data_IF_353970178246
#
_entry.id   IF_353970178246
#
_cell.length_a   1.000
_cell.length_b   1.000
_cell.length_c   1.000
_cell.angle_alpha   90.00
_cell.angle_beta   90.00
_cell.angle_gamma   90.00
#
_symmetry.space_group_name_H-M   'P 1'
#
loop_
_entity.id
_entity.type
_entity.pdbx_description
1 polymer ?
#
# COMPACT_ATOMS: atom_id res chain seq x y z
N UNK A 1 -9.21 0.41 15.29
CA UNK A 1 -8.49 -0.13 16.15
C UNK A 1 -7.20 -1.54 15.52
N UNK A 2 -6.15 -1.41 16.75
CA UNK A 2 -5.16 -2.49 16.48
C UNK A 2 -3.93 -2.01 15.34
N UNK A 3 -4.31 -0.79 14.92
CA UNK A 3 -3.13 -0.57 14.32
C UNK A 3 -1.30 -0.61 15.01
N UNK A 4 -0.62 -0.78 14.08
CA UNK A 4 0.77 -0.97 14.63
C UNK A 4 1.49 0.42 14.77
N UNK A 5 1.76 1.06 15.46
CA UNK A 5 2.45 2.21 15.44
C UNK A 5 4.00 2.29 15.53
N UNK A 6 4.30 1.51 14.38
CA UNK A 6 5.49 1.17 13.99
C UNK A 6 6.11 3.17 13.38
N UNK A 7 7.41 2.78 13.14
CA UNK A 7 7.89 4.37 12.62
C UNK A 7 7.45 4.67 11.42
N UNK A 8 7.64 4.30 10.53
CA UNK A 8 6.77 4.55 8.87
C UNK A 8 5.66 4.52 9.01
N UNK A 9 4.56 3.90 10.08
CA UNK A 9 3.12 4.75 10.26
C UNK A 9 3.10 5.67 10.67
N UNK A 10 3.81 6.35 11.86
CA UNK A 10 3.64 7.39 12.16
C UNK A 10 4.66 9.00 11.64
N UNK A 11 5.36 8.22 10.44
CA UNK A 11 5.85 9.34 10.10
C UNK A 11 4.74 9.31 8.94
N UNK A 12 3.84 8.95 8.39
CA UNK A 12 3.12 8.52 7.43
C UNK A 12 2.15 9.67 8.27
N UNK A 13 1.12 9.50 9.33
CA UNK A 13 0.25 9.99 10.01
C UNK A 13 1.03 11.72 10.17
N UNK A 14 2.55 11.76 10.77
CA UNK A 14 3.22 13.23 11.31
C UNK A 14 3.00 13.68 9.51
N UNK A 15 3.47 13.43 8.51
CA UNK A 15 3.43 13.72 7.26
C UNK A 15 1.74 14.43 6.72
N UNK A 16 0.69 13.46 6.78
CA UNK A 16 -0.65 13.86 6.77
C UNK A 16 -1.39 14.76 7.53
N UNK A 17 -0.77 15.05 8.89
CA UNK A 17 -0.70 15.96 10.18
C UNK A 17 -0.63 17.40 9.57
N UNK A 18 0.91 17.44 8.66
CA UNK A 18 1.60 18.67 8.10
C UNK A 18 0.69 19.05 6.96
N UNK A 19 0.11 18.10 5.80
CA UNK A 19 -0.34 18.17 4.71
C UNK A 19 -1.85 19.12 5.61
N UNK A 20 -2.19 18.87 6.82
CA UNK A 20 -3.61 19.54 7.28
C UNK A 20 -4.49 18.97 8.08
N UNK A 21 -4.43 17.63 7.46
CA UNK A 21 -5.12 16.53 7.60
C UNK A 21 -5.43 16.48 9.65
N UNK A 22 -6.49 16.81 10.56
CA UNK A 22 -6.74 15.89 11.76
C UNK A 22 -6.46 14.95 11.82
N UNK A 23 -5.68 13.90 13.05
CA UNK A 23 -5.68 12.93 13.24
C UNK A 23 -5.23 12.70 14.46
N UNK A 24 -5.93 12.30 15.43
CA UNK A 24 -6.54 11.41 16.77
C UNK A 24 -5.91 10.30 17.06
N UNK A 25 -5.70 9.97 18.09
CA UNK A 25 -5.96 8.77 19.18
C UNK A 25 -7.18 9.17 20.02
N UNK A 26 -7.79 8.50 19.85
CA UNK A 26 -9.17 8.21 20.80
C UNK A 26 -8.39 6.97 22.63
N UNK A 27 -9.10 7.77 23.54
CA UNK A 27 -8.64 6.95 24.98
C UNK A 27 -9.07 5.38 24.77
N UNK A 28 -9.56 4.73 23.89
CA UNK A 28 -9.71 3.27 23.14
C UNK A 28 -8.60 2.69 22.55
N UNK A 29 -7.92 3.95 22.26
CA UNK A 29 -6.63 3.51 20.96
C UNK A 29 -7.00 3.02 19.99
N UNK A 30 -8.34 3.60 19.26
CA UNK A 30 -8.93 4.15 18.10
C UNK A 30 -7.93 5.05 17.34
N UNK A 31 -8.08 5.31 16.01
CA UNK A 31 -7.34 6.64 14.97
C UNK A 31 -8.79 7.24 14.51
N UNK A 32 -8.93 8.25 15.23
CA UNK A 32 -9.96 8.97 14.39
C UNK A 32 -9.01 10.14 13.15
N UNK A 33 -9.62 10.10 11.83
CA UNK A 33 -9.00 10.87 10.83
C UNK A 33 -10.19 11.55 10.17
N UNK A 34 -10.33 13.33 9.91
CA UNK A 34 -10.86 13.65 9.89
C UNK A 34 -10.72 14.43 8.17
N UNK A 35 -10.91 13.88 7.34
CA UNK A 35 -10.46 14.09 5.85
C UNK A 35 -11.11 15.78 5.40
N UNK A 36 -10.16 15.90 4.29
CA UNK A 36 -10.12 17.33 3.86
C UNK A 36 -10.95 17.64 2.46
N UNK A 37 -11.32 16.45 2.26
CA UNK A 37 -11.85 16.35 0.99
C UNK A 37 -10.88 16.54 -0.64
N UNK A 38 -11.57 16.49 -1.81
CA UNK A 38 -10.44 16.41 -2.33
C UNK A 38 -9.53 17.42 -3.11
N UNK A 39 -9.35 18.49 -2.34
CA UNK A 39 -8.22 19.84 -2.29
C UNK A 39 -8.38 20.41 -0.97
N UNK A 40 -8.77 19.77 -0.20
CA UNK A 40 -8.46 20.63 1.22
C UNK A 40 -6.89 20.48 1.94
N UNK A 41 -6.34 19.50 0.91
CA UNK A 41 -4.94 19.93 1.68
C UNK A 41 -3.65 21.44 2.13
N UNK A 42 -3.06 21.18 2.38
CA UNK A 42 -2.30 22.69 2.38
C UNK A 42 -0.98 21.94 2.34
N UNK A 43 -0.36 23.64 1.71
CA UNK A 43 1.58 23.03 2.13
C UNK A 43 1.97 22.95 3.10
N UNK A 44 2.71 21.88 2.93
CA UNK A 44 3.19 22.22 4.54
C UNK A 44 4.69 23.22 5.23
N UNK A 45 4.89 23.61 6.31
CA UNK A 45 5.81 24.42 6.64
C UNK A 45 7.12 24.05 6.33
N UNK A 46 7.38 22.43 6.60
CA UNK A 46 8.52 22.05 6.76
C UNK A 46 8.65 21.22 5.82
N UNK A 47 9.99 20.51 4.93
CA UNK A 47 10.06 18.92 4.56
C UNK A 47 9.26 18.03 5.47
N UNK A 48 8.38 16.93 4.85
CA UNK A 48 7.76 15.96 5.12
C UNK A 48 9.05 14.91 5.22
N UNK A 49 9.83 14.63 6.33
CA UNK A 49 10.59 13.60 6.99
C UNK A 49 9.66 12.34 6.92
N UNK A 50 9.90 11.48 5.91
CA UNK A 50 9.68 9.92 6.03
C UNK A 50 10.33 8.94 6.63
N UNK A 51 11.42 9.15 7.72
CA UNK A 51 12.38 8.18 8.03
C UNK A 51 12.93 7.39 6.76
N UNK A 52 12.69 5.79 7.46
CA UNK A 52 12.97 4.72 6.54
C UNK A 52 11.75 4.27 5.43
N UNK A 53 10.79 5.29 5.57
CA UNK A 53 9.26 4.79 5.14
C UNK A 53 9.08 4.93 3.51
N UNK A 54 10.00 4.01 2.14
CA UNK A 54 10.49 3.78 1.10
C UNK A 54 8.62 3.63 0.81
N UNK A 55 7.48 3.09 1.30
CA UNK A 55 6.11 2.95 1.09
C UNK A 55 5.30 4.30 1.08
N UNK A 56 5.54 4.92 2.43
CA UNK A 56 5.34 6.19 2.63
C UNK A 56 5.28 7.59 1.56
N UNK A 57 6.64 7.73 1.47
CA UNK A 57 7.30 8.73 0.76
C UNK A 57 6.76 8.41 -1.05
N UNK A 58 6.57 7.13 -1.39
CA UNK A 58 6.31 7.50 -2.81
C UNK A 58 4.90 7.07 -2.91
N UNK A 59 3.73 7.12 -2.25
CA UNK A 59 2.25 7.51 -2.23
C UNK A 59 2.11 8.46 -1.79
N UNK A 60 2.63 9.59 -0.96
CA UNK A 60 2.50 10.50 -0.54
C UNK A 60 2.52 11.21 -1.82
N UNK A 61 3.63 10.79 -2.14
CA UNK A 61 4.28 11.79 -3.74
C UNK A 61 3.19 12.04 -4.21
N UNK A 62 2.50 10.37 -4.70
CA UNK A 62 1.08 10.31 -5.87
C UNK A 62 0.07 11.40 -5.48
N UNK A 63 0.22 11.61 -3.54
CA UNK A 63 -1.47 12.52 -3.71
C UNK A 63 -0.74 13.63 -3.25
N UNK A 64 0.43 14.14 -3.17
CA UNK A 64 0.75 15.92 -3.10
C UNK A 64 0.78 16.19 -5.04
N UNK A 65 1.16 15.17 -5.60
CA UNK A 65 1.01 15.56 -7.37
C UNK A 65 -0.15 15.90 -7.50
N UNK A 66 -1.08 15.10 -7.41
CA UNK A 66 -2.62 15.41 -7.70
C UNK A 66 -3.56 16.41 -7.07
N UNK A 67 -2.82 17.37 -6.01
CA UNK A 67 -3.07 18.55 -5.50
C UNK A 67 -1.99 19.72 -5.79
N UNK A 68 -3.23 21.01 -5.75
CA UNK A 68 -2.75 22.80 -5.62
C UNK A 68 -1.39 23.09 -4.63
N UNK A 69 -0.95 22.11 -3.93
CA UNK A 69 0.14 22.51 -2.75
C UNK A 69 1.18 21.91 -3.32
N UNK A 70 2.70 22.30 -2.87
CA UNK A 70 4.22 22.43 -2.43
C UNK A 70 4.45 21.61 -1.75
N UNK A 71 5.12 20.12 -1.47
CA UNK A 71 5.75 19.86 -0.39
C UNK A 71 7.25 19.42 -0.82
N UNK A 72 8.12 19.26 0.12
CA UNK A 72 9.34 18.70 0.34
C UNK A 72 9.53 17.01 0.81
N UNK A 73 10.26 16.18 -0.16
CA UNK A 73 10.05 15.10 0.82
C UNK A 73 11.56 14.67 1.31
N UNK A 74 11.78 14.05 2.30
CA UNK A 74 13.02 13.69 3.12
C UNK A 74 13.00 12.65 3.52
N UNK A 75 14.04 11.89 4.02
CA UNK A 75 14.33 10.89 4.51
C UNK A 75 15.53 10.68 5.25
N UNK A 76 15.49 9.16 6.29
CA UNK A 76 17.17 8.64 6.53
C UNK A 76 18.18 8.28 5.23
N UNK A 77 19.34 7.98 5.76
CA UNK A 77 20.53 7.67 5.07
C UNK A 77 20.10 6.68 3.54
N UNK A 78 19.14 5.64 4.27
CA UNK A 78 18.79 4.48 4.32
C UNK A 78 17.62 5.12 2.31
N UNK A 79 16.59 5.63 3.18
CA UNK A 79 15.67 5.91 2.04
C UNK A 79 16.33 7.15 1.46
N UNK A 80 17.43 7.69 1.30
CA UNK A 80 17.96 9.07 0.50
C UNK A 80 19.00 8.49 -0.61
N UNK A 81 19.19 7.48 -0.28
CA UNK A 81 19.71 6.44 -1.73
C UNK A 81 18.83 5.92 -2.54
N UNK A 82 18.06 5.80 -2.33
CA UNK A 82 16.72 4.76 -3.08
C UNK A 82 16.24 6.17 -4.36
N UNK A 83 16.47 5.62 -5.76
CA UNK A 83 15.84 6.26 -6.57
C UNK A 83 14.41 6.25 -6.44
N UNK A 84 13.58 7.70 -6.63
CA UNK A 84 12.19 7.94 -6.72
C UNK A 84 11.82 8.35 -8.32
N UNK A 85 12.75 8.02 -9.30
CA UNK A 85 12.62 8.74 -10.67
C UNK A 85 11.21 7.85 -11.45
N UNK A 86 10.97 6.28 -11.52
CA UNK A 86 10.19 5.50 -11.34
C UNK A 86 8.88 6.21 -10.77
N UNK A 87 8.94 6.57 -9.50
CA UNK A 87 7.38 7.77 -9.38
C UNK A 87 7.13 9.17 -9.34
N UNK A 88 8.31 9.54 -10.29
CA UNK A 88 8.43 11.02 -10.31
C UNK A 88 7.93 11.05 -11.77
N UNK A 89 9.02 10.56 -12.60
CA UNK A 89 8.48 10.45 -13.66
C UNK A 89 6.94 10.64 -14.43
N UNK A 90 6.22 9.51 -14.06
CA UNK A 90 4.67 9.37 -14.14
C UNK A 90 4.17 10.55 -13.73
N UNK A 91 4.65 11.13 -12.55
CA UNK A 91 3.49 11.98 -11.95
C UNK A 91 4.27 13.50 -12.45
N UNK A 92 4.73 13.73 -12.86
CA UNK A 92 5.55 14.83 -14.14
C UNK A 92 4.40 14.60 -15.54
N UNK A 93 4.51 13.68 -15.96
CA UNK A 93 3.55 13.31 -17.27
C UNK A 93 1.76 13.87 -16.60
N UNK A 94 1.62 13.39 -15.46
CA UNK A 94 0.80 14.04 -15.32
C UNK A 94 0.37 15.16 -14.64
N UNK A 95 0.88 16.30 -14.92
CA UNK A 95 1.26 18.11 -14.38
C UNK A 95 1.81 18.87 -13.48
N UNK A 96 2.42 17.65 -12.68
CA UNK A 96 3.42 17.79 -11.44
C UNK A 96 4.56 18.14 -11.87
N UNK A 97 4.69 19.74 -11.12
CA UNK A 97 6.43 19.92 -11.57
C UNK A 97 6.97 19.31 -10.26
N UNK A 98 8.50 18.90 -10.97
CA UNK A 98 9.06 17.89 -9.62
C UNK A 98 10.54 18.30 -10.05
N UNK A 99 11.26 18.58 -8.90
CA UNK A 99 12.65 18.59 -8.61
C UNK A 99 13.14 18.03 -7.09
N UNK A 100 14.59 17.32 -7.78
CA UNK A 100 14.91 16.05 -7.33
C UNK A 100 16.44 16.53 -6.96
N UNK A 101 17.06 15.88 -5.78
CA UNK A 101 18.84 15.81 -5.94
C UNK A 101 19.16 14.77 -7.17
N UNK A 102 20.64 15.07 -7.90
CA UNK A 102 20.75 14.27 -9.05
C UNK A 102 20.94 12.87 -9.02
N UNK A 103 20.33 11.84 -9.97
CA UNK A 103 20.12 10.33 -9.80
C UNK A 103 18.43 10.45 -9.54
N UNK A 104 17.49 11.48 -8.90
CA UNK A 104 16.24 11.12 -8.91
C UNK A 104 16.13 10.87 -7.70
N UNK A 105 17.12 11.43 -6.06
CA UNK A 105 16.70 10.96 -5.04
C UNK A 105 16.42 12.02 -4.30
N UNK A 106 15.90 11.81 -3.28
CA UNK A 106 15.81 12.59 -2.17
C UNK A 106 17.27 13.61 -1.34
N UNK A 107 15.95 15.16 -1.15
CA UNK A 107 14.91 15.58 -1.06
C UNK A 107 14.94 15.66 -2.34
N UNK A 108 13.22 15.25 -2.38
CA UNK A 108 12.41 15.96 -3.96
C UNK A 108 11.33 17.07 -3.20
N UNK A 109 11.11 17.54 -3.98
CA UNK A 109 10.06 18.60 -4.03
C UNK A 109 9.45 18.75 -5.65
N UNK A 110 7.56 18.33 -4.65
CA UNK A 110 6.99 18.25 -5.85
C UNK A 110 5.90 19.41 -5.21
N UNK A 111 5.77 20.02 -6.77
CA UNK A 111 4.82 21.13 -7.24
C UNK A 111 3.55 20.41 -7.79
N UNK A 112 2.36 20.01 -6.74
CA UNK A 112 0.72 19.50 -7.81
C UNK A 112 0.37 20.77 -8.29
N UNK A 113 -0.39 20.73 -9.34
CA UNK A 113 -1.64 21.03 -9.81
C UNK A 113 -3.06 20.40 -9.33
N UNK A 114 -3.64 21.56 -9.40
CA UNK A 114 -5.05 22.08 -9.25
C UNK A 114 -6.30 21.05 -10.22
N UNK A 115 -5.28 20.79 -11.64
CA UNK A 115 -5.80 19.90 -13.12
C UNK A 115 -5.10 19.17 -12.93
N UNK A 116 -5.01 17.51 -12.12
CA UNK A 116 -4.29 16.69 -12.52
C UNK A 116 -4.69 16.13 -14.02
N UNK A 117 -3.88 15.82 -14.77
CA UNK A 117 -4.04 14.89 -16.12
C UNK A 117 -4.47 13.39 -15.93
N UNK A 118 -5.38 12.67 -16.55
CA UNK A 118 -5.95 11.46 -16.36
C UNK A 118 -4.32 10.56 -17.35
N UNK A 119 -4.17 9.55 -16.53
CA UNK A 119 -2.85 9.24 -16.81
C UNK A 119 -3.22 7.69 -17.96
N UNK A 120 -2.47 7.22 -18.66
CA UNK A 120 -2.64 6.22 -19.08
C UNK A 120 -1.01 5.63 -19.19
N UNK A 121 -0.70 4.94 -17.83
CA UNK A 121 0.57 4.54 -17.30
C UNK A 121 0.91 2.98 -17.84
N UNK A 122 1.82 2.85 -18.54
CA UNK A 122 2.67 1.67 -18.77
C UNK A 122 3.82 1.24 -17.99
N UNK A 123 3.76 0.34 -16.84
CA UNK A 123 5.21 0.13 -16.40
C UNK A 123 5.54 -1.28 -17.01
N UNK A 124 6.87 -0.60 -16.53
CA UNK A 124 8.00 -1.67 -17.16
C UNK A 124 7.90 -2.71 -16.38
N UNK A 125 7.75 -2.82 -14.73
CA UNK A 125 7.68 -4.10 -14.25
C UNK A 125 6.30 -3.63 -13.05
N UNK A 126 6.24 -4.87 -12.48
CA UNK A 126 4.98 -4.66 -11.42
C UNK A 126 5.42 -4.20 -10.72
N UNK A 127 4.83 -2.73 -9.77
CA UNK A 127 5.03 -2.75 -8.56
C UNK A 127 3.71 -1.62 -8.00
N UNK A 128 3.47 -2.03 -6.93
CA UNK A 128 2.40 -2.08 -6.29
C UNK A 128 2.01 -0.55 -5.58
N UNK A 129 4.11 0.48 -5.37
CA UNK A 129 4.14 1.34 -5.02
C UNK A 129 3.95 2.70 -5.99
N UNK A 130 4.23 2.41 -7.47
CA UNK A 130 4.06 2.91 -9.01
C UNK A 130 2.89 2.92 -8.97
N UNK A 131 1.45 1.79 -9.01
CA UNK A 131 0.45 2.14 -9.47
C UNK A 131 -0.53 2.53 -8.28
N UNK A 132 0.08 2.61 -7.14
CA UNK A 132 -0.50 3.08 -6.25
C UNK A 132 -0.41 4.73 -6.00
N UNK A 133 1.09 5.42 -6.56
CA UNK A 133 1.54 6.90 -6.77
C UNK A 133 0.36 7.00 -7.82
N UNK A 134 0.42 6.43 -8.96
CA UNK A 134 -0.51 7.38 -10.04
C UNK A 134 -2.01 7.30 -9.69
N UNK A 135 -2.83 6.43 -9.23
CA UNK A 135 -3.70 6.04 -8.90
C UNK A 135 -4.16 7.14 -7.55
N UNK A 136 -3.40 7.18 -6.78
CA UNK A 136 -3.42 8.24 -5.67
C UNK A 136 -3.30 9.91 -6.73
N UNK A 137 -2.76 10.40 -7.35
CA UNK A 137 -2.78 11.24 -8.05
C UNK A 137 -4.00 11.58 -8.83
N UNK A 138 -4.44 10.31 -9.38
CA UNK A 138 -5.49 10.24 -10.42
C UNK A 138 -6.51 10.37 -9.53
N UNK A 139 -6.99 10.37 -8.73
CA UNK A 139 -8.02 10.51 -7.75
C UNK A 139 -8.83 11.74 -7.74
N UNK A 140 -7.66 12.79 -8.04
CA UNK A 140 -8.19 14.27 -8.35
C UNK A 140 -8.15 14.78 -9.57
N UNK A 141 -7.85 13.44 -10.59
CA UNK A 141 -7.75 13.82 -11.76
C UNK A 141 -8.99 13.73 -12.98
N UNK A 142 -9.26 15.02 -13.68
CA UNK A 142 -10.37 14.76 -14.60
C UNK A 142 -10.56 13.97 -15.44
N UNK A 143 -11.50 12.70 -15.61
CA UNK A 143 -11.47 11.34 -16.66
C UNK A 143 -11.00 10.16 -15.94
N UNK A 144 -10.18 9.30 -16.88
CA UNK A 144 -9.78 7.89 -16.27
C UNK A 144 -8.53 8.00 -16.31
N UNK A 145 -8.11 7.64 -15.29
CA UNK A 145 -6.19 6.92 -15.45
C UNK A 145 -6.19 5.90 -15.07
N UNK A 146 -5.29 4.94 -15.94
CA UNK A 146 -5.01 3.52 -15.99
C UNK A 146 -3.79 3.31 -15.69
N UNK A 147 -3.37 2.35 -15.06
CA UNK A 147 -2.37 1.56 -15.46
C UNK A 147 -2.51 0.42 -15.54
N UNK A 148 -1.31 0.13 -16.52
CA UNK A 148 -1.28 -1.20 -16.91
C UNK A 148 0.23 -2.13 -16.26
N UNK A 149 0.36 -2.97 -15.65
CA UNK A 149 1.64 -3.86 -15.18
C UNK A 149 1.45 -5.15 -16.22
N UNK A 150 3.14 -5.64 -16.48
CA UNK A 150 3.17 -7.01 -16.79
C UNK A 150 2.38 -8.54 -16.08
N UNK A 151 2.63 -8.50 -14.59
CA UNK A 151 1.39 -8.77 -14.14
C UNK A 151 1.20 -8.28 -12.77
N UNK A 152 0.18 -9.15 -12.13
CA UNK A 152 -0.74 -8.74 -10.94
C UNK A 152 0.56 -7.77 -9.70
N UNK A 153 0.44 -6.86 -9.13
CA UNK A 153 1.01 -6.25 -8.13
C UNK A 153 0.09 -5.95 -6.49
N UNK A 154 0.45 -6.14 -5.69
CA UNK A 154 -0.09 -5.91 -4.35
C UNK A 154 -1.27 -5.01 -4.49
N UNK A 155 -2.96 -5.22 -4.88
CA UNK A 155 -3.84 -4.66 -4.97
C UNK A 155 -4.88 -3.82 -3.71
N UNK A 156 -3.80 -3.60 -2.00
CA UNK A 156 -4.52 -3.02 -1.13
C UNK A 156 -5.09 -1.19 -1.60
N UNK A 157 -4.15 -1.12 -2.33
CA UNK A 157 -4.58 0.61 -3.00
C UNK A 157 -6.22 0.44 -3.46
N UNK A 158 -6.12 -0.26 -4.31
CA UNK A 158 -7.62 -0.78 -5.24
C UNK A 158 -8.63 -0.97 -4.38
N UNK A 159 -8.26 -1.64 -3.16
CA UNK A 159 -9.64 -2.47 -2.40
C UNK A 159 -9.94 -1.33 -1.19
N UNK A 160 -8.72 -0.89 -1.07
CA UNK A 160 -8.97 0.77 0.23
C UNK A 160 -9.84 1.76 -0.74
N UNK A 161 -9.36 2.04 -2.41
CA UNK A 161 -10.28 3.21 -2.82
C UNK A 161 -11.85 2.67 -3.05
N UNK A 162 -12.31 1.50 -3.36
CA UNK A 162 -13.65 0.38 -3.99
C UNK A 162 -14.09 0.58 -2.43
N UNK A 163 -13.63 0.49 -1.42
CA UNK A 163 -14.20 0.49 -0.15
C UNK A 163 -14.62 1.81 0.33
N UNK A 164 -13.88 2.98 0.10
CA UNK A 164 -14.24 4.13 -0.09
C UNK A 164 -15.33 5.13 -0.44
N UNK A 165 -15.56 3.73 -2.04
CA UNK A 165 -16.52 4.32 -2.61
C UNK A 165 -15.93 4.80 -4.11
N UNK A 166 -14.70 4.83 -4.40
CA UNK A 166 -13.95 5.20 -5.90
C UNK A 166 -14.43 3.84 -6.54
N UNK A 167 -14.65 4.23 -7.96
CA UNK A 167 -14.68 3.67 -8.94
C UNK A 167 -13.53 2.82 -9.67
N UNK A 168 -13.05 1.78 -8.89
CA UNK A 168 -11.94 1.09 -9.27
C UNK A 168 -12.16 -0.09 -10.28
N UNK A 169 -11.93 -0.72 -11.03
CA UNK A 169 -11.80 -1.85 -11.59
C UNK A 169 -10.03 -2.67 -12.29
N UNK A 170 -10.40 -3.89 -12.04
CA UNK A 170 -8.92 -4.53 -12.39
C UNK A 170 -9.76 -5.68 -13.28
N UNK A 171 -8.45 -5.73 -14.59
CA UNK A 171 -9.00 -6.38 -15.96
C UNK A 171 -7.22 -7.52 -15.93
N UNK A 172 -7.65 -8.61 -16.73
CA UNK A 172 -6.19 -8.99 -17.37
C UNK A 172 -6.56 -9.11 -18.74
N UNK A 173 -5.51 -7.84 -20.04
CA UNK A 173 -5.80 -7.79 -21.00
C UNK A 173 -5.31 -9.15 -21.92
N UNK A 174 -5.50 -9.55 -23.08
CA UNK A 174 -5.55 -10.80 -23.83
C UNK A 174 -3.82 -10.90 -24.09
N UNK A 175 -2.98 -9.87 -24.14
CA UNK A 175 -1.49 -10.16 -23.74
C UNK A 175 -1.13 -11.09 -22.19
N UNK A 176 -2.23 -10.98 -21.32
CA UNK A 176 -1.99 -11.78 -19.82
C UNK A 176 -1.30 -10.35 -19.17
N UNK A 177 -1.27 -8.88 -19.57
CA UNK A 177 -0.72 -7.88 -18.66
C UNK A 177 -1.94 -7.82 -17.83
N UNK A 178 -1.78 -6.86 -16.60
CA UNK A 178 -2.41 -6.61 -15.96
C UNK A 178 -3.13 -4.92 -15.74
N UNK A 179 -3.98 -4.95 -15.98
CA UNK A 179 -5.22 -3.12 -16.09
C UNK A 179 -5.37 -2.64 -14.80
N UNK A 180 -5.58 -1.51 -14.69
CA UNK A 180 -6.27 -0.98 -13.74
C UNK A 180 -7.05 0.03 -14.05
N UNK A 181 -8.29 0.54 -13.64
CA UNK A 181 -8.75 1.83 -14.18
C UNK A 181 -9.41 2.31 -12.71
N UNK A 182 -9.14 3.71 -13.06
CA UNK A 182 -9.72 4.64 -11.80
C UNK A 182 -10.29 5.33 -12.67
N UNK A 183 -11.48 6.27 -12.35
CA UNK A 183 -12.68 7.28 -12.33
C UNK A 183 -11.91 8.25 -11.19
N UNK A 184 -11.54 9.37 -12.05
CA UNK A 184 -11.04 10.60 -11.00
C UNK A 184 -12.16 11.30 -10.36
N UNK A 185 -11.82 12.43 -9.98
CA UNK A 185 -12.99 13.13 -9.34
C UNK A 185 -13.53 12.29 -8.64
N UNK A 186 -13.69 11.30 -7.53
CA UNK A 186 -14.29 10.51 -6.90
C UNK A 186 -14.31 11.31 -5.45
N UNK A 187 -15.89 11.75 -5.71
CA UNK A 187 -16.09 11.45 -3.46
C UNK A 187 -16.18 10.56 -2.92
N UNK A 188 -14.85 10.30 -1.82
CA UNK A 188 -14.39 9.26 -1.17
C UNK A 188 -15.42 9.63 0.13
N UNK A 189 -16.47 8.33 0.71
CA UNK A 189 -17.14 8.29 1.81
C UNK A 189 -16.38 7.60 3.26
N UNK A 190 -16.42 8.04 4.16
CA UNK A 190 -15.49 8.51 5.13
C UNK A 190 -16.71 6.95 5.59
N UNK A 191 -15.47 5.92 5.87
CA UNK A 191 -15.83 4.23 6.54
C UNK A 191 -14.78 4.05 7.75
N UNK A 192 -15.90 3.55 8.18
CA UNK A 192 -14.42 2.78 9.83
C UNK A 192 -13.83 1.71 8.98
N UNK A 193 -12.86 1.41 9.58
CA UNK A 193 -11.55 0.49 9.07
C UNK A 193 -10.81 -0.28 10.51
N UNK A 194 -11.06 -1.97 10.30
CA UNK A 194 -10.26 -2.34 11.25
C UNK A 194 -9.17 -2.87 9.94
N UNK A 195 -7.92 -2.76 10.40
CA UNK A 195 -6.58 -3.19 10.00
C UNK A 195 -6.18 -4.48 10.12
N UNK A 196 -6.22 -5.16 9.09
CA UNK A 196 -6.06 -6.85 8.85
C UNK A 196 -4.64 -6.67 9.58
N UNK A 197 -4.36 -8.00 10.55
CA UNK A 197 -3.19 -8.80 10.98
C UNK A 197 -2.14 -9.12 9.64
N UNK A 198 -0.89 -8.20 10.03
CA UNK A 198 0.08 -8.30 8.58
C UNK A 198 0.48 -9.70 8.58
N UNK A 199 0.00 -10.75 7.08
CA UNK A 199 0.65 -11.65 6.96
C UNK A 199 2.14 -12.62 6.96
N UNK A 200 2.92 -11.27 6.89
CA UNK A 200 4.70 -11.24 6.98
C UNK A 200 4.80 -11.62 8.68
N UNK A 201 3.86 -10.61 9.82
CA UNK A 201 4.18 -10.60 10.94
C UNK A 201 3.93 -12.01 11.41
N UNK A 202 2.68 -12.31 10.84
CA UNK A 202 2.12 -13.37 11.23
C UNK A 202 2.72 -14.82 11.10
N UNK A 203 3.67 -14.77 9.47
CA UNK A 203 4.83 -15.84 9.15
C UNK A 203 5.37 -16.41 10.22
N UNK A 204 5.86 -15.02 11.28
CA UNK A 204 7.19 -15.24 12.62
C UNK A 204 6.43 -16.25 13.10
N UNK A 205 5.11 -16.39 13.96
CA UNK A 205 4.34 -16.93 14.62
C UNK A 205 4.04 -17.95 14.38
N UNK A 206 3.63 -18.23 12.87
CA UNK A 206 3.33 -19.68 12.12
C UNK A 206 4.21 -20.64 12.01
N UNK A 207 5.93 -20.13 11.82
CA UNK A 207 6.51 -21.51 11.63
C UNK A 207 7.35 -21.25 13.25
N UNK A 208 7.21 -20.38 13.83
CA UNK A 208 7.31 -20.57 15.43
C UNK A 208 7.00 -22.18 15.93
N UNK A 209 5.02 -21.97 15.85
CA UNK A 209 3.87 -22.80 16.28
C UNK A 209 4.16 -24.05 15.49
N UNK A 210 4.61 -24.42 14.22
CA UNK A 210 4.91 -25.46 13.35
C UNK A 210 6.06 -26.12 14.10
N UNK A 211 7.39 -25.68 14.11
CA UNK A 211 8.22 -26.18 14.44
C UNK A 211 8.74 -26.69 16.32
N UNK A 212 7.40 -25.97 17.23
CA UNK A 212 7.58 -26.17 18.54
C UNK A 212 6.82 -27.23 18.73
N UNK A 213 7.03 -28.53 19.50
CA UNK A 213 6.98 -29.51 19.73
C UNK A 213 4.68 -29.35 20.70
N UNK A 214 3.91 -29.72 20.65
CA UNK A 214 2.76 -29.35 20.99
C UNK A 214 2.27 -28.51 21.04
N UNK A 215 2.46 -27.32 20.20
CA UNK A 215 1.83 -26.14 19.68
C UNK A 215 0.48 -26.22 19.01
N UNK A 216 -0.37 -25.52 19.45
CA UNK A 216 -1.59 -25.10 18.74
C UNK A 216 -2.07 -24.01 19.03
N UNK A 217 -1.78 -23.10 17.90
CA UNK A 217 -2.33 -21.38 17.97
C UNK A 217 -3.38 -21.08 17.41
N UNK A 218 -4.40 -20.15 17.76
CA UNK A 218 -5.05 -19.35 16.34
C UNK A 218 -4.75 -17.64 16.30
N UNK A 219 -3.90 -17.55 15.09
CA UNK A 219 -3.85 -16.21 15.47
C UNK A 219 -5.15 -15.46 14.28
N UNK A 220 -5.52 -14.62 14.73
CA UNK A 220 -6.95 -13.69 14.90
C UNK A 220 -6.89 -12.76 13.11
N UNK A 221 -7.82 -12.38 12.24
CA UNK A 221 -7.62 -11.21 11.70
C UNK A 221 -6.50 -11.29 10.86
N UNK A 222 -5.64 -12.20 10.09
CA UNK A 222 -4.79 -12.08 9.28
C UNK A 222 -5.18 -12.10 8.02
N UNK A 223 -4.76 -10.69 7.46
CA UNK A 223 -4.64 -10.32 5.81
C UNK A 223 -4.91 -11.65 4.83
N UNK A 224 -5.39 -11.59 4.24
CA UNK A 224 -5.85 -13.03 3.32
C UNK A 224 -5.44 -12.50 1.90
N UNK A 225 -4.94 -11.45 1.45
CA UNK A 225 -4.72 -10.97 0.25
C UNK A 225 -4.17 -12.12 -0.83
N UNK A 226 -4.57 -12.66 -1.78
CA UNK A 226 -3.56 -13.82 -2.66
C UNK A 226 -2.67 -13.39 -3.14
N UNK A 227 -1.76 -11.89 -3.37
CA UNK A 227 -0.67 -11.62 -3.87
C UNK A 227 0.00 -11.51 -2.42
N UNK A 228 -0.41 -12.30 -1.28
CA UNK A 228 0.46 -12.09 0.25
C UNK A 228 0.41 -13.46 0.72
N UNK A 229 -0.25 -14.17 0.55
CA UNK A 229 -0.30 -15.45 0.56
C UNK A 229 0.75 -16.69 0.52
N UNK A 230 1.35 -16.92 -0.41
CA UNK A 230 2.49 -17.87 -1.13
C UNK A 230 3.14 -18.47 -0.07
N UNK A 231 3.72 -18.27 1.20
CA UNK A 231 3.86 -18.51 2.26
C UNK A 231 3.14 -19.88 2.96
N UNK A 232 2.09 -19.43 3.01
CA UNK A 232 0.63 -20.01 3.58
C UNK A 232 0.64 -21.60 2.74
N UNK A 233 0.65 -21.17 1.40
CA UNK A 233 0.61 -22.64 0.86
C UNK A 233 1.79 -23.06 0.88
N UNK A 234 2.79 -22.62 0.58
CA UNK A 234 4.33 -23.28 1.02
C UNK A 234 4.43 -24.10 2.16
N UNK A 235 3.98 -23.46 3.29
CA UNK A 235 3.89 -24.25 4.27
C UNK A 235 2.99 -25.36 4.49
N UNK A 236 1.94 -25.29 3.81
CA UNK A 236 0.82 -26.29 3.66
C UNK A 236 1.16 -27.64 2.93
N UNK A 237 2.38 -26.86 1.89
CA UNK A 237 2.49 -27.95 0.52
C UNK A 237 4.24 -28.94 1.68
N UNK A 238 4.46 -28.17 2.56
CA UNK A 238 5.62 -28.70 3.21
C UNK A 238 5.30 -29.93 4.65
N UNK A 239 3.93 -29.90 4.60
CA UNK A 239 3.16 -30.69 4.96
C UNK A 239 2.90 -30.50 6.97
N UNK A 240 2.89 -28.98 5.79
CA UNK A 240 2.08 -27.73 7.89
C UNK A 240 0.80 -28.10 7.92
N UNK A 241 0.16 -28.00 9.11
CA UNK A 241 -0.90 -28.27 9.48
C UNK A 241 -1.87 -27.14 10.01
N UNK A 242 -2.11 -26.67 9.31
CA UNK A 242 -2.43 -25.15 9.05
C UNK A 242 -3.56 -25.14 8.15
N UNK A 243 -5.44 -24.92 9.66
CA UNK A 243 -6.66 -24.34 8.98
C UNK A 243 -6.77 -22.95 8.83
N UNK A 244 -7.29 -22.37 7.80
CA UNK A 244 -7.88 -21.10 7.98
C UNK A 244 -9.76 -21.33 8.03
N UNK A 245 -9.80 -20.51 8.51
CA UNK A 245 -11.11 -20.41 9.34
C UNK A 245 -11.65 -19.01 9.33
N UNK A 246 -13.35 -18.56 9.72
CA UNK A 246 -13.44 -17.34 9.85
C UNK A 246 -13.36 -16.44 8.60
N UNK A 247 -13.45 -16.98 7.44
CA UNK A 247 -13.28 -15.83 6.01
C UNK A 247 -14.32 -14.87 6.09
N UNK A 248 -13.71 -13.77 5.89
CA UNK A 248 -14.96 -12.88 5.72
C UNK A 248 -13.88 -11.23 5.12
N UNK A 249 -14.57 -10.16 4.59
CA UNK A 249 -14.05 -9.02 4.29
C UNK A 249 -14.25 -7.78 5.15
N UNK A 250 -13.42 -7.12 5.81
CA UNK A 250 -13.74 -6.03 6.66
C UNK A 250 -12.55 -4.80 5.78
N UNK A 251 -12.97 -3.63 5.90
CA UNK A 251 -12.12 -2.65 5.27
C UNK A 251 -11.74 -2.48 3.89
N UNK A 252 -12.68 -3.47 3.34
CA UNK A 252 -12.29 -3.49 1.41
C UNK A 252 -11.26 -5.09 1.70
N UNK A 253 -10.71 -5.61 2.78
CA UNK A 253 -9.72 -6.62 2.60
C UNK A 253 -10.48 -7.67 2.99
N UNK A 254 -9.69 -9.02 2.58
CA UNK A 254 -10.38 -10.50 2.91
C UNK A 254 -9.04 -10.62 4.52
N UNK A 255 -9.52 -10.99 5.25
CA UNK A 255 -9.11 -11.79 6.20
C UNK A 255 -9.75 -13.31 6.47
N UNK A 256 -8.80 -13.91 7.57
CA UNK A 256 -9.32 -14.97 8.23
C UNK A 256 -8.63 -15.00 9.61
N UNK A 257 -8.80 -16.16 10.24
CA UNK A 257 -8.14 -17.01 11.51
C UNK A 257 -7.54 -17.86 10.97
N UNK A 258 -6.45 -18.00 11.42
CA UNK A 258 -5.69 -18.85 11.12
C UNK A 258 -4.85 -19.69 12.23
N UNK A 259 -5.13 -21.00 11.96
CA UNK A 259 -4.89 -22.20 13.22
C UNK A 259 -3.51 -22.90 12.78
N UNK A 260 -2.76 -23.06 13.43
CA UNK A 260 -1.58 -23.32 13.24
C UNK A 260 -1.32 -24.36 14.57
N UNK A 261 -0.90 -25.72 13.80
CA UNK A 261 -0.34 -26.65 15.26
C UNK A 261 1.15 -27.78 14.58
N UNK A 262 1.96 -27.84 15.67
CA UNK A 262 2.56 -28.02 15.68
C UNK A 262 3.11 -29.70 14.20
N UNK A 263 3.77 -29.87 13.37
CA UNK A 263 3.87 -30.29 12.33
C UNK A 263 5.45 -31.05 11.76
N UNK A 264 5.19 -32.10 11.55
CA UNK A 264 6.90 -32.56 11.01
C UNK A 264 7.04 -31.72 9.39
N UNK A 265 7.99 -31.02 9.23
CA UNK A 265 7.49 -30.33 7.84
C UNK A 265 8.69 -30.99 6.77
N UNK A 266 8.61 -31.10 6.04
CA UNK A 266 9.65 -31.34 4.94
C UNK A 266 9.97 -30.49 4.03
N UNK A 267 10.98 -30.01 3.55
CA UNK A 267 11.62 -29.52 2.12
C UNK A 267 10.90 -29.28 0.91
N UNK A 268 10.97 -28.53 0.28
CA UNK A 268 10.00 -28.52 -1.21
C UNK A 268 10.96 -27.81 -2.39
N UNK A 269 10.05 -27.85 -3.51
CA UNK A 269 11.23 -26.90 -4.62
C UNK A 269 9.67 -25.98 -4.45
N UNK A 270 9.82 -24.80 -4.12
CA UNK A 270 8.97 -23.32 -4.40
C UNK A 270 8.83 -23.03 -5.68
N UNK A 271 8.25 -22.70 -6.12
CA UNK A 271 7.63 -22.14 -7.81
C UNK A 271 7.94 -20.88 -7.73
N UNK A 272 9.04 -20.35 -9.00
CA UNK A 272 9.45 -19.34 -8.80
C UNK A 272 8.26 -18.02 -8.81
N UNK A 273 7.21 -18.26 -9.71
CA UNK A 273 6.26 -17.26 -9.64
C UNK A 273 5.44 -16.85 -8.28
N UNK A 274 5.82 -17.92 -7.81
CA UNK A 274 5.54 -17.57 -6.02
C UNK A 274 6.09 -16.77 -5.22
N UNK A 275 7.25 -16.58 -5.89
CA UNK A 275 8.19 -16.03 -5.09
C UNK A 275 7.67 -14.28 -4.71
N UNK A 276 6.99 -13.87 -5.63
CA UNK A 276 6.25 -12.26 -5.43
C UNK A 276 5.27 -12.67 -4.13
N UNK A 277 4.74 -13.41 -3.84
CA UNK A 277 3.86 -13.68 -2.91
C UNK A 277 3.64 -13.74 -1.40
N UNK A 278 5.49 -14.27 -1.51
CA UNK A 278 5.93 -14.46 0.10
C UNK A 278 7.01 -13.83 0.69
N UNK A 279 7.66 -12.92 -0.59
CA UNK A 279 8.70 -12.12 -0.29
C UNK A 279 8.55 -10.84 0.54
N UNK A 280 8.86 -10.65 1.92
CA UNK A 280 8.62 -10.02 2.61
C UNK A 280 9.73 -9.41 3.75
#
# INVERSE_FOLDING_TARGET
SGLLEGEDVMATANAMRALGVEITRTDTGAWQIIGVGLHGLISPKQPLDLGNSGTGVRLLMGVVAGQPITATFTGDESLSVRPMARITDPLAKMGAKITSREGGLLPVTITGTATPLAANHVSKVASAQIKSAVLLAGLNARGTTIVTEPHASRDHSESMMRHFGASVSQDINADGTHRVTLAGEAELVAKDILVPGDPSSAAFVMVAALISADSDITIPAVGMNPLRTGLITTLREMGGNIEISNERIEGGEKIADIRVRHSKLTGIAVPPERAASMID
#
